data_IF_645252496006
#
_entry.id   IF_645252496006
#
_cell.length_a   1.000
_cell.length_b   1.000
_cell.length_c   1.000
_cell.angle_alpha   90.00
_cell.angle_beta   90.00
_cell.angle_gamma   90.00
#
_symmetry.space_group_name_H-M   'P 1'
#
loop_
_entity.id
_entity.type
_entity.pdbx_description
1 polymer ?
#
# COMPACT_ATOMS: atom_id res chain seq x y z
N UNK A 1 27.54 -36.01 -21.33
CA UNK A 1 26.91 -34.58 -21.21
C UNK A 1 26.21 -34.65 -19.70
N UNK A 2 26.73 -33.67 -18.63
CA UNK A 2 26.47 -33.83 -17.25
C UNK A 2 25.67 -32.54 -17.35
N UNK A 3 24.47 -33.02 -16.59
CA UNK A 3 23.73 -32.30 -16.12
C UNK A 3 23.23 -32.76 -14.72
N UNK A 4 24.13 -32.49 -13.98
CA UNK A 4 24.16 -32.48 -12.16
C UNK A 4 23.52 -31.15 -11.93
N UNK A 5 21.76 -31.27 -12.07
CA UNK A 5 21.16 -30.41 -11.64
C UNK A 5 21.20 -30.03 -9.73
N UNK A 6 22.06 -29.25 -9.66
CA UNK A 6 22.51 -29.14 -8.12
C UNK A 6 21.41 -28.28 -7.59
N UNK A 7 20.29 -28.71 -7.21
CA UNK A 7 19.13 -28.30 -6.63
C UNK A 7 19.66 -28.56 -5.50
N UNK A 8 20.25 -27.59 -4.46
CA UNK A 8 21.30 -27.61 -3.10
C UNK A 8 19.69 -27.57 -2.00
N UNK A 9 19.02 -28.39 -1.89
CA UNK A 9 18.35 -28.28 -0.49
C UNK A 9 18.80 -27.58 0.72
N UNK A 10 18.32 -26.69 0.74
CA UNK A 10 18.75 -25.60 1.86
C UNK A 10 18.21 -26.98 3.04
N UNK A 11 19.84 -26.53 4.16
CA UNK A 11 19.43 -27.65 5.32
C UNK A 11 18.08 -27.07 6.24
N UNK A 12 17.54 -28.14 6.38
CA UNK A 12 15.97 -27.34 6.91
C UNK A 12 16.38 -26.92 8.42
N UNK A 13 17.48 -26.83 9.20
CA UNK A 13 17.63 -26.59 10.09
C UNK A 13 18.16 -25.42 10.00
N UNK A 14 19.28 -24.73 9.03
CA UNK A 14 19.21 -23.79 8.62
C UNK A 14 18.20 -22.94 8.21
N UNK A 15 17.00 -23.29 7.40
CA UNK A 15 15.96 -22.84 7.14
C UNK A 15 14.83 -22.56 8.32
N UNK A 16 14.87 -23.35 9.31
CA UNK A 16 14.11 -23.19 10.16
C UNK A 16 15.05 -21.79 11.36
N UNK A 17 16.23 -21.92 11.51
CA UNK A 17 17.21 -20.64 12.35
C UNK A 17 16.87 -19.30 11.91
N UNK A 18 16.58 -19.46 10.05
CA UNK A 18 16.71 -18.11 9.56
C UNK A 18 15.23 -17.29 9.97
N UNK A 19 13.69 -17.99 9.85
CA UNK A 19 12.75 -17.99 10.11
C UNK A 19 12.74 -17.19 11.27
N UNK A 20 12.92 -17.69 12.65
CA UNK A 20 13.15 -17.51 13.89
C UNK A 20 14.08 -16.83 14.67
N UNK A 21 14.73 -16.24 13.64
CA UNK A 21 16.24 -15.55 14.04
C UNK A 21 15.81 -13.57 13.84
N UNK A 22 16.33 -13.42 15.14
CA UNK A 22 15.80 -11.69 14.85
C UNK A 22 16.12 -10.62 13.83
N UNK A 23 15.29 -9.89 13.29
CA UNK A 23 15.83 -8.81 12.41
C UNK A 23 16.85 -8.61 12.34
N UNK A 24 17.38 -8.39 13.68
CA UNK A 24 19.01 -7.94 13.58
C UNK A 24 20.02 -8.43 13.61
N UNK A 25 19.86 -9.98 13.84
CA UNK A 25 20.88 -10.70 13.54
C UNK A 25 20.62 -11.14 11.66
N UNK A 26 19.53 -11.69 11.13
CA UNK A 26 19.72 -11.28 9.89
C UNK A 26 20.23 -10.53 8.89
N UNK A 27 20.26 -8.73 9.56
CA UNK A 27 20.84 -7.79 9.02
C UNK A 27 22.20 -8.06 8.66
N UNK A 28 22.58 -8.33 9.99
CA UNK A 28 23.89 -8.55 10.55
C UNK A 28 24.47 -9.44 9.84
N UNK A 29 23.88 -10.59 9.93
CA UNK A 29 24.57 -11.76 9.16
C UNK A 29 24.41 -11.41 7.16
N UNK A 30 23.99 -10.80 6.60
CA UNK A 30 23.64 -10.67 5.36
C UNK A 30 24.61 -9.58 5.19
N UNK A 31 25.19 -8.56 5.78
CA UNK A 31 26.13 -7.42 5.89
C UNK A 31 27.63 -8.53 6.19
N UNK A 32 27.65 -9.32 6.99
CA UNK A 32 29.08 -10.06 7.01
C UNK A 32 29.20 -11.01 6.18
N UNK A 33 28.15 -11.50 5.41
CA UNK A 33 27.66 -12.25 4.22
C UNK A 33 28.81 -11.75 2.57
N UNK A 34 27.92 -10.39 2.62
CA UNK A 34 28.40 -9.41 1.28
C UNK A 34 29.88 -8.95 1.76
N UNK A 35 30.40 -8.59 2.67
CA UNK A 35 31.72 -8.33 2.78
C UNK A 35 32.71 -9.34 2.63
N UNK A 36 32.38 -11.04 2.86
CA UNK A 36 33.22 -12.03 2.64
C UNK A 36 32.95 -12.25 1.18
N UNK A 37 31.78 -12.17 0.81
CA UNK A 37 31.34 -12.59 -0.92
C UNK A 37 30.81 -11.86 -1.57
N UNK A 38 32.43 -11.45 -2.19
CA UNK A 38 31.64 -10.12 -3.26
C UNK A 38 30.76 -10.47 -4.72
N UNK A 39 30.64 -11.94 -4.76
CA UNK A 39 29.89 -12.67 -5.67
C UNK A 39 27.82 -12.07 -5.39
N UNK A 40 27.83 -12.24 -3.78
CA UNK A 40 27.09 -12.30 -3.37
C UNK A 40 25.97 -10.89 -3.50
N UNK A 41 26.84 -9.55 -3.44
CA UNK A 41 26.54 -8.42 -3.89
C UNK A 41 25.59 -7.84 -5.06
N UNK A 42 26.02 -8.59 -6.21
CA UNK A 42 25.19 -8.84 -7.61
C UNK A 42 23.33 -8.89 -7.10
N UNK A 43 23.56 -10.33 -6.45
CA UNK A 43 22.64 -10.85 -6.54
C UNK A 43 21.33 -9.97 -5.14
N UNK A 44 22.32 -9.67 -4.27
CA UNK A 44 21.53 -8.55 -3.18
C UNK A 44 21.44 -7.55 -3.60
N UNK A 45 22.46 -6.93 -4.67
CA UNK A 45 21.83 -5.30 -5.52
C UNK A 45 20.36 -5.46 -5.98
N UNK A 46 20.42 -6.85 -7.28
CA UNK A 46 19.19 -6.93 -7.60
C UNK A 46 17.98 -6.98 -6.85
N UNK A 47 17.70 -7.80 -5.63
CA UNK A 47 16.94 -8.19 -4.88
C UNK A 47 16.50 -6.91 -3.88
N UNK A 48 17.56 -6.10 -3.15
CA UNK A 48 17.30 -4.92 -2.79
C UNK A 48 16.91 -3.65 -2.96
N UNK A 49 17.53 -3.22 -4.36
CA UNK A 49 17.47 -2.08 -5.09
C UNK A 49 16.98 -1.90 -6.17
N UNK A 50 16.19 -1.13 -6.42
CA UNK A 50 15.83 -0.56 -7.64
C UNK A 50 16.43 0.73 -8.32
N UNK A 51 16.73 0.13 -9.93
CA UNK A 51 17.08 1.52 -10.82
C UNK A 51 15.87 1.61 -10.97
N UNK A 52 15.53 3.14 -10.53
CA UNK A 52 13.89 4.28 -11.31
C UNK A 52 14.58 5.13 -12.42
N UNK A 53 14.02 5.58 -13.52
CA UNK A 53 13.91 6.27 -14.10
C UNK A 53 13.79 7.85 -13.19
N UNK A 54 14.90 8.85 -13.06
CA UNK A 54 15.03 10.37 -12.07
C UNK A 54 14.16 10.67 -13.19
N UNK A 55 13.41 11.28 -13.21
CA UNK A 55 11.99 11.89 -13.66
C UNK A 55 12.30 13.04 -13.24
N UNK A 56 12.77 13.67 -12.17
CA UNK A 56 13.19 15.02 -11.67
C UNK A 56 14.09 15.63 -11.65
N UNK A 57 13.71 17.60 -12.39
CA UNK A 57 14.58 18.31 -12.68
C UNK A 57 15.26 18.94 -11.49
N UNK A 58 16.40 20.00 -11.67
CA UNK A 58 17.02 20.16 -10.23
C UNK A 58 16.23 20.98 -9.55
N UNK A 59 14.60 21.35 -9.70
CA UNK A 59 14.04 22.49 -8.80
C UNK A 59 12.84 21.14 -8.52
N UNK A 60 12.90 20.08 -8.57
CA UNK A 60 12.25 18.69 -8.09
C UNK A 60 10.80 18.28 -8.92
N UNK A 61 10.67 19.01 -9.87
CA UNK A 61 9.60 18.84 -11.12
C UNK A 61 9.54 17.67 -12.08
N UNK A 62 8.49 16.80 -11.94
CA UNK A 62 8.56 15.75 -12.71
C UNK A 62 8.67 16.00 -14.24
N UNK A 63 9.38 15.83 -14.96
CA UNK A 63 10.20 15.65 -16.33
C UNK A 63 9.46 14.50 -17.64
N UNK A 64 8.67 15.01 -17.98
CA UNK A 64 7.84 14.26 -19.17
C UNK A 64 9.05 14.56 -20.33
N UNK A 65 9.56 13.39 -20.05
CA UNK A 65 10.16 12.81 -21.37
C UNK A 65 9.83 12.02 -22.12
N UNK A 66 9.75 12.07 -23.77
CA UNK A 66 8.89 10.68 -24.82
C UNK A 66 10.02 9.94 -24.92
N UNK A 67 11.15 10.40 -24.55
CA UNK A 67 11.89 9.03 -24.50
C UNK A 67 12.89 8.95 -23.07
N UNK A 68 12.73 7.67 -22.65
CA UNK A 68 12.73 6.86 -21.53
C UNK A 68 14.39 6.22 -21.55
N UNK A 69 14.74 5.66 -22.84
CA UNK A 69 16.16 5.34 -23.30
C UNK A 69 17.46 6.32 -22.53
N UNK A 70 17.43 7.60 -22.58
CA UNK A 70 18.67 8.42 -21.69
C UNK A 70 18.32 9.39 -20.09
N UNK A 71 17.00 9.07 -19.84
CA UNK A 71 16.86 9.44 -18.33
C UNK A 71 18.40 8.91 -17.74
N UNK A 72 18.58 9.80 -16.47
CA UNK A 72 19.51 9.60 -15.70
C UNK A 72 19.00 8.34 -14.73
N UNK A 73 19.35 7.48 -13.98
CA UNK A 73 18.65 6.37 -13.36
C UNK A 73 18.82 6.38 -11.81
N UNK A 74 18.42 6.47 -10.92
CA UNK A 74 18.40 6.96 -9.60
C UNK A 74 18.39 5.49 -8.90
N UNK A 75 18.83 5.41 -8.04
CA UNK A 75 19.05 4.19 -7.07
C UNK A 75 18.39 4.08 -5.69
N UNK A 76 17.68 3.56 -5.55
CA UNK A 76 16.58 3.42 -4.02
C UNK A 76 16.83 2.03 -3.72
N UNK A 77 15.75 1.65 -2.73
CA UNK A 77 15.49 0.64 -2.17
C UNK A 77 14.51 0.00 -2.91
N UNK A 78 14.17 -1.33 -3.53
CA UNK A 78 13.70 -1.92 -3.58
C UNK A 78 12.22 -2.08 -3.78
N UNK A 79 11.79 -1.96 -2.39
CA UNK A 79 10.90 -2.34 -1.26
C UNK A 79 10.70 -0.65 -0.27
N UNK A 80 9.46 -0.62 -0.36
CA UNK A 80 9.21 0.09 0.97
C UNK A 80 7.55 0.29 0.88
N UNK A 81 7.32 0.72 2.46
CA UNK A 81 6.14 0.44 3.23
C UNK A 81 4.98 1.49 2.74
N UNK A 82 3.82 1.34 1.99
CA UNK A 82 3.09 1.94 1.63
C UNK A 82 2.29 3.08 2.71
N UNK A 83 2.16 4.10 2.93
CA UNK A 83 1.71 5.65 4.14
C UNK A 83 -0.22 4.91 3.71
N UNK A 84 -0.78 4.36 3.05
CA UNK A 84 -2.23 4.35 2.94
C UNK A 84 -2.49 3.43 3.65
N UNK A 85 -2.28 1.86 2.80
CA UNK A 85 -2.39 0.58 2.83
C UNK A 85 -1.53 -0.01 3.92
N UNK A 86 -0.27 0.70 4.65
CA UNK A 86 0.66 -0.19 4.92
C UNK A 86 1.27 -1.17 4.54
N UNK A 87 1.15 -1.96 3.50
CA UNK A 87 1.80 -2.69 2.89
C UNK A 87 2.92 -2.42 2.06
N UNK A 88 3.90 -3.68 2.17
CA UNK A 88 5.06 -3.40 1.30
C UNK A 88 5.39 -3.69 -0.19
N UNK A 89 5.62 -2.72 -0.92
CA UNK A 89 5.26 -2.79 -2.90
C UNK A 89 6.76 -2.59 -3.20
N UNK A 90 7.16 -2.91 -4.44
CA UNK A 90 8.30 -3.05 -5.29
C UNK A 90 8.36 -1.58 -5.68
N UNK A 91 8.78 -0.43 -5.70
CA UNK A 91 9.26 0.35 -6.20
C UNK A 91 9.01 0.76 -7.42
N UNK A 92 9.35 -0.53 -8.35
CA UNK A 92 9.53 -0.45 -9.81
C UNK A 92 8.50 -0.71 -10.07
N UNK A 93 7.15 -1.22 -9.58
CA UNK A 93 5.87 -1.60 -10.10
C UNK A 93 5.07 -0.70 -9.58
N UNK A 94 4.88 0.32 -10.77
CA UNK A 94 3.65 1.48 -10.58
C UNK A 94 2.16 0.75 -11.37
N UNK A 95 1.57 0.39 -10.69
CA UNK A 95 0.31 -0.18 -10.63
C UNK A 95 -0.56 1.12 -10.36
N UNK A 96 -1.22 1.50 -10.99
CA UNK A 96 -2.09 3.02 -10.82
C UNK A 96 -3.15 2.92 -10.05
N UNK A 97 -3.36 1.49 -9.70
CA UNK A 97 -4.65 0.66 -8.62
C UNK A 97 -4.48 -0.03 -8.01
N UNK A 98 -3.26 -0.51 -7.64
CA UNK A 98 -2.72 -1.43 -6.67
C UNK A 98 -2.68 -1.52 -5.40
N UNK A 99 -2.82 -0.33 -4.69
CA UNK A 99 -3.19 0.38 -3.26
C UNK A 99 -4.82 0.24 -3.45
N UNK A 100 -5.30 0.01 -2.17
CA UNK A 100 -6.82 -0.20 -1.36
C UNK A 100 -7.02 0.45 -0.38
N UNK A 101 -7.26 1.15 0.39
CA UNK A 101 -7.50 1.43 1.60
C UNK A 101 -8.95 2.29 1.93
N UNK A 102 -8.72 2.19 3.58
CA UNK A 102 -10.25 3.30 3.57
C UNK A 102 -9.65 4.30 4.03
N UNK A 103 -9.96 5.78 3.96
CA UNK A 103 -9.07 6.84 4.62
C UNK A 103 -9.98 7.59 6.06
N UNK A 104 -10.62 6.62 6.50
CA UNK A 104 -11.21 7.25 7.79
C UNK A 104 -11.29 6.30 8.95
N UNK A 105 -12.27 6.08 9.80
CA UNK A 105 -11.28 5.48 10.91
C UNK A 105 -12.82 4.18 11.06
N UNK A 106 -12.09 3.01 11.88
CA UNK A 106 -13.15 1.64 12.35
C UNK A 106 -14.28 1.92 13.79
N UNK A 107 -15.46 2.44 13.57
CA UNK A 107 -16.15 2.53 14.61
C UNK A 107 -16.90 1.25 15.10
N UNK A 108 -17.61 1.33 16.04
CA UNK A 108 -18.18 0.46 16.82
C UNK A 108 -19.68 0.27 16.10
N UNK A 109 -19.84 -0.94 15.10
CA UNK A 109 -21.33 -0.63 14.72
C UNK A 109 -22.66 -1.29 15.82
N UNK A 110 -22.49 0.02 16.89
CA UNK A 110 -23.50 -0.59 18.11
C UNK A 110 -25.41 -1.01 17.60
N UNK A 111 -25.33 -1.11 16.49
CA UNK A 111 -26.14 -2.15 16.09
C UNK A 111 -26.18 -3.63 15.82
N UNK A 112 -24.96 -4.20 15.46
CA UNK A 112 -24.35 -5.32 15.63
C UNK A 112 -24.54 -6.41 16.55
N UNK A 113 -25.60 -7.84 16.54
CA UNK A 113 -25.96 -8.40 17.37
C UNK A 113 -24.69 -8.55 18.39
N UNK A 114 -23.89 -8.91 17.64
CA UNK A 114 -22.66 -9.76 18.22
C UNK A 114 -22.33 -9.07 19.88
N UNK A 115 -22.94 -7.44 19.96
CA UNK A 115 -22.56 -6.92 20.87
C UNK A 115 -23.77 -6.62 22.42
N UNK A 116 -24.67 -7.34 21.52
CA UNK A 116 -25.71 -7.56 22.89
C UNK A 116 -25.43 -8.62 23.28
N UNK A 117 -24.81 -9.47 23.26
CA UNK A 117 -24.00 -10.71 24.23
C UNK A 117 -22.67 -10.61 24.42
N UNK A 118 -22.03 -9.12 24.50
CA UNK A 118 -20.68 -8.68 24.63
C UNK A 118 -20.59 -8.07 26.23
N UNK A 119 -20.06 -9.34 26.82
CA UNK A 119 -20.41 -9.07 28.76
C UNK A 119 -18.58 -8.24 29.14
N UNK A 120 -18.44 -7.99 30.52
CA UNK A 120 -17.40 -7.49 31.13
C UNK A 120 -16.45 -8.70 31.35
N UNK A 121 -16.37 -10.00 31.06
CA UNK A 121 -15.59 -10.81 30.86
C UNK A 121 -14.48 -10.96 29.06
N UNK A 122 -15.23 -10.03 28.32
CA UNK A 122 -14.96 -9.77 26.94
C UNK A 122 -13.96 -8.89 26.50
N UNK A 123 -13.80 -7.80 27.60
CA UNK A 123 -12.77 -6.74 27.15
C UNK A 123 -13.49 -5.45 27.12
N UNK A 124 -13.07 -4.11 26.62
CA UNK A 124 -13.23 -3.26 26.19
C UNK A 124 -13.81 -3.56 24.85
N UNK A 125 -15.27 -3.04 24.17
CA UNK A 125 -15.99 -3.80 22.94
C UNK A 125 -15.20 -2.48 22.26
N UNK A 126 -14.94 -1.53 22.44
CA UNK A 126 -14.24 -0.15 21.12
C UNK A 126 -12.81 -0.35 21.56
N UNK A 127 -11.81 -1.48 21.62
CA UNK A 127 -9.98 -1.64 21.54
C UNK A 127 -10.08 -1.90 20.12
N UNK A 128 -8.59 -1.78 20.07
CA UNK A 128 -7.85 -1.89 18.92
C UNK A 128 -7.91 -3.79 18.95
N UNK A 129 -7.79 -4.16 20.13
CA UNK A 129 -7.50 -5.89 20.45
C UNK A 129 -8.84 -5.87 19.74
N UNK A 130 -10.66 -5.39 19.89
CA UNK A 130 -11.81 -5.93 19.42
C UNK A 130 -11.96 -5.75 17.63
N UNK A 131 -11.73 -4.67 17.47
CA UNK A 131 -11.51 -4.23 16.11
C UNK A 131 -10.79 -5.30 15.26
N UNK A 132 -9.68 -5.54 15.84
CA UNK A 132 -8.47 -6.95 15.05
C UNK A 132 -9.19 -8.01 15.28
N UNK A 133 -10.03 -8.32 15.99
CA UNK A 133 -10.63 -9.62 16.58
C UNK A 133 -11.96 -10.11 16.16
N UNK A 134 -12.73 -9.05 15.79
CA UNK A 134 -14.33 -8.89 15.35
C UNK A 134 -14.20 -8.30 14.15
N UNK A 135 -13.49 -8.01 13.05
CA UNK A 135 -13.73 -6.45 12.41
C UNK A 135 -14.84 -6.33 11.96
N UNK A 136 -15.96 -7.43 11.29
CA UNK A 136 -17.31 -7.48 10.79
C UNK A 136 -18.50 -7.37 12.11
N UNK A 137 -18.14 -6.41 13.37
CA UNK A 137 -18.74 -5.94 14.13
C UNK A 137 -18.08 -4.54 14.43
N UNK A 138 -17.24 -3.53 13.44
CA UNK A 138 -17.53 -2.02 12.83
C UNK A 138 -17.41 -1.69 11.68
N UNK A 139 -17.28 -0.91 11.82
CA UNK A 139 -18.26 -0.16 10.53
C UNK A 139 -16.91 0.91 9.91
N UNK A 140 -16.23 0.95 8.50
CA UNK A 140 -15.66 2.26 8.09
C UNK A 140 -16.42 3.67 7.94
N UNK A 141 -15.86 4.17 9.00
CA UNK A 141 -17.08 5.50 8.92
C UNK A 141 -16.86 6.29 6.92
N UNK A 142 -15.86 5.91 6.46
CA UNK A 142 -15.39 6.37 4.88
C UNK A 142 -16.54 5.80 3.85
N UNK A 143 -16.89 4.82 4.47
CA UNK A 143 -18.05 4.02 3.06
C UNK A 143 -19.23 3.28 3.73
N UNK A 144 -19.12 3.09 4.95
CA UNK A 144 -20.22 2.45 5.54
C UNK A 144 -20.14 0.82 5.34
N UNK A 145 -18.83 0.43 5.13
CA UNK A 145 -18.61 -0.93 5.03
C UNK A 145 -18.00 -1.62 6.40
N UNK A 146 -18.36 -2.82 6.49
CA UNK A 146 -17.59 -3.83 7.70
C UNK A 146 -15.91 -3.61 7.96
N UNK A 147 -15.73 -3.16 8.74
CA UNK A 147 -13.71 -4.14 8.92
C UNK A 147 -13.24 -5.19 8.33
N UNK A 148 -14.48 -5.79 8.07
CA UNK A 148 -13.78 -7.40 6.97
C UNK A 148 -14.02 -7.41 5.53
N UNK A 149 -14.44 -6.28 5.21
CA UNK A 149 -14.36 -5.89 3.60
C UNK A 149 -13.12 -6.13 3.01
N UNK A 150 -13.06 -7.21 1.82
CA UNK A 150 -11.96 -7.31 1.50
C UNK A 150 -10.82 -6.65 0.60
N UNK A 151 -11.96 -5.19 0.01
CA UNK A 151 -11.20 -3.85 -0.31
C UNK A 151 -11.40 -2.72 -0.07
N UNK A 152 -10.26 -1.57 0.45
CA UNK A 152 -10.99 -0.15 0.79
C UNK A 152 -11.67 0.43 -0.07
N UNK A 153 -12.54 1.39 -0.07
CA UNK A 153 -13.07 2.07 -0.35
C UNK A 153 -12.50 3.30 -1.72
N UNK A 154 -11.27 3.66 -1.41
CA UNK A 154 -10.37 4.36 -2.08
C UNK A 154 -9.10 3.69 -2.71
N UNK A 155 -8.70 4.09 -3.96
CA UNK A 155 -7.97 2.96 -4.95
C UNK A 155 -7.02 4.11 -5.53
N UNK A 156 -5.72 3.46 -5.33
CA UNK A 156 -4.64 4.40 -6.34
C UNK A 156 -3.84 3.33 -6.51
N UNK A 157 -2.18 4.30 -6.28
CA UNK A 157 -0.94 3.69 -6.66
C UNK A 157 -0.49 3.43 -4.94
N UNK A 158 0.35 2.59 -4.80
CA UNK A 158 1.09 2.89 -3.52
C UNK A 158 2.25 4.44 -3.30
N UNK A 159 1.90 4.85 -2.25
CA UNK A 159 2.57 5.93 -2.32
C UNK A 159 3.75 5.71 -1.08
N UNK A 160 5.35 6.38 -0.48
CA UNK A 160 6.10 6.02 0.42
C UNK A 160 5.70 7.82 0.50
N UNK A 161 6.46 7.66 2.11
CA UNK A 161 6.36 9.19 2.49
C UNK A 161 6.64 10.27 1.91
N UNK A 162 7.90 10.17 1.15
CA UNK A 162 8.07 11.25 0.44
C UNK A 162 7.44 11.55 -1.17
N UNK A 163 6.48 10.13 -1.31
CA UNK A 163 6.07 10.49 -2.23
C UNK A 163 4.47 11.06 -2.11
N UNK A 164 3.58 10.72 -0.89
CA UNK A 164 2.74 11.35 -0.74
C UNK A 164 2.78 12.86 -0.22
N UNK A 165 4.34 13.36 0.40
CA UNK A 165 4.75 14.88 0.60
C UNK A 165 4.60 15.68 -0.86
N UNK A 166 5.08 14.98 -1.91
CA UNK A 166 5.55 15.36 -3.09
C UNK A 166 4.11 15.28 -4.11
N UNK A 167 2.91 14.50 -3.51
CA UNK A 167 1.67 14.82 -3.76
C UNK A 167 0.94 16.22 -3.79
N UNK A 168 1.01 16.25 -2.27
CA UNK A 168 0.09 17.14 -1.40
C UNK A 168 0.99 18.59 -1.97
N UNK A 169 2.13 18.62 -2.12
CA UNK A 169 2.87 19.74 -2.51
C UNK A 169 2.30 20.22 -3.89
N UNK A 170 1.99 19.49 -4.80
CA UNK A 170 1.11 19.91 -6.28
C UNK A 170 0.17 19.71 -6.26
N UNK A 171 -0.96 19.24 -5.39
CA UNK A 171 -2.30 19.29 -5.98
C UNK A 171 -2.91 20.22 -5.00
N UNK A 172 -2.26 20.89 -4.29
CA UNK A 172 -2.86 21.37 -2.85
C UNK A 172 -3.56 20.25 -1.84
N UNK A 173 -4.52 20.75 -0.57
CA UNK A 173 -4.68 20.10 0.53
C UNK A 173 -5.35 18.72 0.30
N UNK A 174 -4.99 17.71 0.84
CA UNK A 174 -5.64 16.15 0.95
C UNK A 174 -7.32 16.22 1.60
N UNK A 175 -7.59 17.59 1.86
CA UNK A 175 -8.65 17.94 2.44
C UNK A 175 -9.65 17.32 1.70
N UNK A 176 -10.58 16.03 1.55
CA UNK A 176 -12.21 16.34 2.46
C UNK A 176 -13.21 16.86 1.64
N UNK A 177 -13.17 17.68 0.57
CA UNK A 177 -14.02 17.76 -0.09
C UNK A 177 -14.23 16.75 -1.55
N UNK A 178 -14.89 15.21 -1.08
CA UNK A 178 -15.09 15.30 -2.56
C UNK A 178 -16.08 15.64 -3.11
N UNK A 179 -15.56 16.24 -4.08
CA UNK A 179 -16.68 17.18 -5.02
C UNK A 179 -17.77 15.84 -5.39
N UNK A 180 -18.99 15.66 -4.81
CA UNK A 180 -20.22 14.77 -5.23
C UNK A 180 -20.66 15.82 -6.82
N UNK A 181 -19.71 15.39 -7.58
CA UNK A 181 -20.48 15.26 -9.51
C UNK A 181 -21.52 14.73 -9.62
N UNK A 182 -22.39 14.55 -8.59
CA UNK A 182 -24.06 14.33 -8.53
C UNK A 182 -24.51 15.95 -9.37
N UNK A 183 -24.39 15.61 -11.15
CA UNK A 183 -25.28 16.08 -11.82
C UNK A 183 -26.30 16.00 -11.91
N UNK A 184 -26.79 17.42 -10.93
CA UNK A 184 -28.70 18.14 -11.47
C UNK A 184 -28.83 18.19 -12.53
N UNK A 185 -29.92 17.41 -12.80
CA UNK A 185 -30.67 17.00 -14.19
C UNK A 185 -31.77 17.85 -13.46
N UNK A 186 -32.17 19.06 -14.10
CA UNK A 186 -33.08 19.91 -13.98
C UNK A 186 -34.01 19.08 -15.42
N UNK A 187 -34.81 18.44 -14.70
CA UNK A 187 -36.14 18.35 -15.58
C UNK A 187 -36.79 19.47 -16.07
N UNK A 188 -36.37 20.42 -16.66
CA UNK A 188 -37.34 21.07 -17.61
C UNK A 188 -38.46 20.77 -18.57
N UNK A 189 -39.49 20.60 -17.90
CA UNK A 189 -41.17 20.42 -18.28
C UNK A 189 -41.73 21.50 -19.24
N UNK A 190 -41.17 22.28 -20.41
CA UNK A 190 -41.50 23.17 -21.28
C UNK A 190 -42.94 22.72 -21.18
N UNK A 191 -43.45 24.08 -21.44
CA UNK A 191 -45.20 24.39 -22.03
C UNK A 191 -45.13 23.85 -23.49
N UNK A 192 -45.87 23.31 -23.89
CA UNK A 192 -46.25 23.35 -24.96
C UNK A 192 -48.09 23.37 -25.10
N UNK A 193 -48.58 24.42 -26.15
CA UNK A 193 -49.71 25.51 -25.98
C UNK A 193 -49.82 25.25 -27.45
N UNK A 194 -50.98 24.39 -27.83
CA UNK A 194 -52.08 24.69 -28.60
C UNK A 194 -51.33 24.77 -30.07
N UNK A 195 -52.05 24.18 -31.36
CA UNK A 195 -52.53 24.43 -32.63
C UNK A 195 -52.82 22.88 -33.27
N UNK A 196 -53.10 22.43 -33.82
CA UNK A 196 -54.35 23.01 -34.54
C UNK A 196 -56.02 22.13 -34.65
#
# INVERSE_FOLDING_TARGET
>A
MVISSNLQVMDPVLAEAIKDAPKARLRRLLLEILEKHPDAITTATEHLVAAVPDVTNKNGKRVVTDNSNELPVKRRKRYDRCVQCKEEFDVKGTHMEACNWHKGELEMDDENDMWLHWTEGHGIADSEESKKAFPEGFIWDCCQRHGDAEFGCKRGPHRNEKERFEYVQRRGDDTDEDVDEEGYVEDGLGEDSEQV
#
